data_IF_778221099148
#
_entry.id   IF_778221099148
#
_cell.length_a   1.000
_cell.length_b   1.000
_cell.length_c   1.000
_cell.angle_alpha   90.00
_cell.angle_beta   90.00
_cell.angle_gamma   90.00
#
_symmetry.space_group_name_H-M   'P 1'
#
loop_
_entity.id
_entity.type
_entity.pdbx_description
1 polymer ?
#
# COMPACT_ATOMS: atom_id res chain seq x y z
N UNK A 1 3.36 -27.70 58.05
CA UNK A 1 3.47 -26.44 56.80
C UNK A 1 2.53 -26.27 55.97
N UNK A 2 1.15 -26.93 54.98
CA UNK A 2 -0.01 -26.26 54.53
C UNK A 2 -0.39 -25.22 54.82
N UNK A 3 -0.83 -25.39 55.91
CA UNK A 3 -1.53 -24.31 56.50
C UNK A 3 -0.84 -23.02 56.82
N UNK A 4 0.21 -22.84 56.61
CA UNK A 4 1.07 -21.56 56.62
C UNK A 4 0.65 -20.69 54.95
N UNK A 5 0.95 -21.64 53.83
CA UNK A 5 0.85 -21.52 52.69
C UNK A 5 -0.76 -20.98 52.20
N UNK A 6 -1.69 -21.00 52.69
CA UNK A 6 -2.94 -20.69 53.02
C UNK A 6 -3.05 -19.49 53.37
N UNK A 7 -2.77 -19.04 54.41
CA UNK A 7 -2.65 -17.64 54.76
C UNK A 7 -1.55 -16.47 54.16
N UNK A 8 -0.91 -16.98 53.28
CA UNK A 8 0.10 -16.24 52.72
C UNK A 8 -0.38 -16.14 51.65
N UNK A 9 -1.55 -16.96 50.98
CA UNK A 9 -2.54 -16.62 49.51
C UNK A 9 -3.38 -15.94 50.06
N UNK A 10 -4.19 -15.71 51.48
CA UNK A 10 -5.18 -14.89 51.32
C UNK A 10 -4.58 -13.44 51.78
N UNK A 11 -3.13 -13.14 52.50
CA UNK A 11 -3.12 -11.73 53.16
C UNK A 11 -2.72 -11.34 51.30
N UNK A 12 -2.21 -12.01 50.53
CA UNK A 12 -1.54 -11.79 49.08
C UNK A 12 -2.85 -10.66 48.08
N UNK A 13 -4.09 -11.76 48.55
CA UNK A 13 -5.22 -11.20 47.85
C UNK A 13 -5.96 -9.65 48.39
N UNK A 14 -5.72 -9.80 49.58
CA UNK A 14 -5.42 -8.63 50.25
C UNK A 14 -5.16 -7.47 49.93
N UNK A 15 -4.16 -7.33 50.21
CA UNK A 15 -2.86 -6.40 49.65
C UNK A 15 -3.15 -6.11 47.88
N UNK A 16 -3.69 -6.66 46.89
CA UNK A 16 -4.29 -6.16 45.72
C UNK A 16 -5.21 -5.69 45.77
N UNK A 17 -6.46 -6.49 46.92
CA UNK A 17 -7.33 -5.43 46.99
C UNK A 17 -7.25 -3.74 47.29
N UNK A 18 -6.52 -3.94 48.02
CA UNK A 18 -6.32 -2.58 48.86
C UNK A 18 -5.44 -1.99 47.96
N UNK A 19 -4.93 -2.05 46.95
CA UNK A 19 -3.93 -1.44 45.85
C UNK A 19 -4.54 -1.12 44.91
N UNK A 20 -5.74 -1.81 44.41
CA UNK A 20 -6.76 -1.39 43.56
C UNK A 20 -7.53 -0.01 43.74
N UNK A 21 -8.05 -0.36 45.39
CA UNK A 21 -8.54 0.60 45.93
C UNK A 21 -7.96 2.10 45.91
N UNK A 22 -6.50 2.13 46.10
CA UNK A 22 -6.05 3.40 46.24
C UNK A 22 -5.94 3.86 44.92
N UNK A 23 -5.78 3.22 43.80
CA UNK A 23 -5.50 3.27 42.52
C UNK A 23 -6.88 4.16 42.17
N UNK A 24 -7.60 3.69 42.55
CA UNK A 24 -9.39 4.01 42.27
C UNK A 24 -9.35 5.97 42.82
N UNK A 25 -9.12 5.65 43.91
CA UNK A 25 -8.82 6.88 44.98
C UNK A 25 -8.13 8.00 44.36
N UNK A 26 -7.15 7.87 43.35
CA UNK A 26 -6.30 8.75 43.19
C UNK A 26 -6.41 9.20 41.68
N UNK A 27 -7.38 9.31 41.06
CA UNK A 27 -7.73 9.89 40.10
C UNK A 27 -8.02 10.97 39.78
N UNK A 28 -7.00 12.01 40.34
CA UNK A 28 -7.37 13.47 40.73
C UNK A 28 -7.89 14.24 39.36
N UNK A 29 -8.77 14.57 39.38
CA UNK A 29 -10.22 15.54 38.29
C UNK A 29 -8.64 16.66 37.74
N UNK A 30 -8.16 16.39 36.92
CA UNK A 30 -7.60 17.69 35.87
C UNK A 30 -8.61 18.59 35.71
N UNK A 31 -8.79 20.06 35.60
CA UNK A 31 -9.22 20.96 35.06
C UNK A 31 -9.18 21.27 33.81
N UNK A 32 -10.62 21.16 33.78
CA UNK A 32 -10.57 21.65 31.86
C UNK A 32 -11.12 22.73 32.10
N UNK A 33 -9.06 23.46 31.20
CA UNK A 33 -9.64 25.05 30.66
C UNK A 33 -10.25 24.89 29.66
N UNK A 34 -11.24 25.58 29.33
CA UNK A 34 -12.69 25.66 28.50
C UNK A 34 -11.69 26.86 27.73
N UNK A 35 -12.03 26.88 26.32
CA UNK A 35 -11.84 27.51 25.53
C UNK A 35 -13.47 27.66 24.48
N UNK A 36 -14.40 28.36 24.82
CA UNK A 36 -15.74 28.73 24.02
C UNK A 36 -15.95 28.93 22.58
N UNK A 37 -16.34 27.57 21.97
CA UNK A 37 -16.69 27.41 20.98
C UNK A 37 -17.73 27.47 20.98
N UNK A 38 -19.28 27.76 20.62
CA UNK A 38 -20.23 27.73 20.49
C UNK A 38 -20.52 27.24 18.93
N UNK A 39 -20.98 26.24 19.06
CA UNK A 39 -21.72 25.30 17.95
C UNK A 39 -23.48 24.91 18.30
N UNK A 40 -24.01 25.49 17.56
CA UNK A 40 -25.57 25.31 18.05
C UNK A 40 -25.68 23.77 18.01
N UNK A 41 -27.65 23.45 18.97
CA UNK A 41 -27.53 22.24 19.27
C UNK A 41 -28.23 21.31 18.36
N UNK A 42 -27.49 20.28 17.84
CA UNK A 42 -28.26 19.19 16.80
C UNK A 42 -28.62 18.02 18.34
N UNK A 43 -29.99 17.64 18.01
CA UNK A 43 -30.87 16.98 19.00
C UNK A 43 -30.67 15.29 18.27
N UNK A 44 -30.41 14.00 19.35
CA UNK A 44 -31.01 13.24 19.24
C UNK A 44 -29.51 12.07 19.38
N UNK A 45 -29.42 11.06 19.67
CA UNK A 45 -30.33 9.86 20.30
C UNK A 45 -29.28 9.11 21.28
N UNK A 46 -29.78 9.00 23.27
CA UNK A 46 -28.91 7.94 23.37
C UNK A 46 -29.11 6.30 23.10
N UNK A 47 -27.47 5.54 23.11
CA UNK A 47 -27.38 4.06 22.92
C UNK A 47 -26.67 3.40 24.10
N UNK A 48 -27.64 2.66 24.66
CA UNK A 48 -27.67 1.82 25.90
C UNK A 48 -26.32 0.67 25.97
N UNK A 49 -25.92 0.68 27.10
CA UNK A 49 -24.91 -0.29 27.55
C UNK A 49 -25.16 -2.12 27.22
N UNK A 50 -24.47 -2.85 27.28
CA UNK A 50 -24.16 -4.28 27.26
C UNK A 50 -24.38 -5.07 26.00
N UNK A 51 -23.17 -5.75 25.83
CA UNK A 51 -22.82 -7.01 26.62
C UNK A 51 -21.19 -6.96 26.37
N UNK A 52 -21.00 -8.08 27.27
CA UNK A 52 -19.77 -8.71 27.60
C UNK A 52 -20.28 -10.56 27.40
N UNK A 53 -19.36 -10.38 26.66
CA UNK A 53 -18.94 -12.03 26.29
C UNK A 53 -17.61 -12.70 25.65
N UNK A 54 -16.51 -12.69 26.72
CA UNK A 54 -15.89 -14.00 26.79
C UNK A 54 -15.17 -14.93 25.34
N UNK A 55 -14.17 -14.34 25.41
CA UNK A 55 -13.43 -15.58 24.28
C UNK A 55 -11.91 -15.33 24.80
N UNK A 56 -11.49 -16.56 25.46
CA UNK A 56 -9.78 -16.69 25.85
C UNK A 56 -9.00 -16.59 25.03
N UNK A 57 -8.15 -15.84 25.10
CA UNK A 57 -6.77 -15.73 24.14
C UNK A 57 -6.02 -16.88 25.41
N UNK A 58 -4.84 -18.14 24.68
CA UNK A 58 -3.73 -18.65 25.38
C UNK A 58 -2.48 -17.36 25.21
N UNK A 59 -1.98 -17.93 26.58
CA UNK A 59 -0.97 -17.95 26.81
C UNK A 59 0.21 -16.71 26.60
N UNK A 60 0.50 -16.44 27.59
CA UNK A 60 1.54 -15.29 27.23
C UNK A 60 2.99 -15.55 26.81
N UNK A 61 3.39 -15.85 25.57
CA UNK A 61 4.68 -15.61 24.71
C UNK A 61 5.58 -13.88 24.75
N UNK A 62 6.29 -14.03 26.16
CA UNK A 62 7.21 -13.35 26.08
C UNK A 62 8.28 -13.29 24.88
N UNK A 63 7.79 -11.88 23.98
CA UNK A 63 8.84 -12.21 22.93
C UNK A 63 10.07 -11.07 24.06
N UNK A 64 11.10 -10.93 24.22
CA UNK A 64 12.11 -9.99 24.43
C UNK A 64 12.07 -8.63 23.34
N UNK A 65 11.74 -7.63 24.14
CA UNK A 65 11.54 -6.19 23.49
C UNK A 65 13.20 -6.35 23.02
N UNK A 66 13.63 -6.12 22.19
CA UNK A 66 14.60 -5.30 21.76
C UNK A 66 14.67 -4.38 20.74
N UNK A 67 14.73 -3.48 21.28
CA UNK A 67 15.21 -1.66 20.19
C UNK A 67 16.13 -1.70 19.56
N UNK A 68 16.03 -2.42 18.52
CA UNK A 68 16.87 -1.86 17.39
C UNK A 68 16.39 -1.30 16.72
N UNK A 69 17.29 0.11 16.73
CA UNK A 69 17.18 1.49 15.73
C UNK A 69 16.65 1.19 14.48
N UNK A 70 15.45 1.57 14.05
CA UNK A 70 15.51 1.45 13.01
C UNK A 70 16.82 1.53 11.49
N UNK A 71 17.27 0.79 11.40
CA UNK A 71 17.94 0.59 9.75
C UNK A 71 17.75 1.37 8.90
N UNK A 72 18.14 2.25 8.50
CA UNK A 72 17.81 2.37 7.05
C UNK A 72 17.70 2.25 6.33
N UNK A 73 16.43 1.46 5.98
CA UNK A 73 16.50 1.32 4.65
C UNK A 73 16.56 2.05 3.30
N UNK A 74 17.64 1.50 2.62
CA UNK A 74 17.68 2.42 1.32
C UNK A 74 16.36 2.70 0.30
N UNK A 75 15.80 4.62 0.89
CA UNK A 75 15.13 5.05 0.11
C UNK A 75 15.20 4.79 -0.78
N UNK A 76 14.48 4.04 -2.23
CA UNK A 76 14.17 4.19 -3.63
C UNK A 76 14.31 5.75 -3.84
N UNK A 77 15.16 5.90 -4.68
CA UNK A 77 15.25 7.56 -4.88
C UNK A 77 14.40 8.44 -5.04
N UNK A 78 14.70 9.03 -3.45
CA UNK A 78 13.90 10.11 -2.96
C UNK A 78 13.63 11.63 -4.01
N UNK A 79 12.91 11.36 -4.73
CA UNK A 79 11.82 12.55 -5.04
C UNK A 79 11.34 13.63 -4.42
N UNK A 80 12.58 14.57 -4.53
CA UNK A 80 12.21 15.66 -3.46
C UNK A 80 10.65 16.15 -3.68
N UNK A 81 10.05 15.69 -2.81
CA UNK A 81 8.75 16.10 -2.29
C UNK A 81 8.73 17.33 -1.61
N UNK A 82 8.30 18.24 -3.26
CA UNK A 82 8.38 19.26 -3.40
C UNK A 82 6.32 19.63 -3.06
N UNK A 83 5.96 19.99 -1.91
CA UNK A 83 4.55 20.11 -1.51
C UNK A 83 3.63 21.09 -2.07
N UNK A 84 3.35 20.98 -3.39
CA UNK A 84 2.87 21.49 -4.90
C UNK A 84 1.18 21.87 -4.00
N UNK A 85 0.69 22.86 -3.94
CA UNK A 85 -0.73 23.23 -3.65
C UNK A 85 -1.80 22.71 -4.53
N UNK A 86 -2.31 21.82 -4.02
CA UNK A 86 -3.52 20.75 -4.88
C UNK A 86 -4.15 21.35 -6.15
N UNK A 87 -4.02 21.03 -6.92
CA UNK A 87 -4.64 21.25 -8.08
C UNK A 87 -6.10 20.85 -8.17
N UNK A 88 -6.90 21.74 -9.45
CA UNK A 88 -8.31 21.86 -9.47
C UNK A 88 -8.32 20.51 -9.53
N UNK A 89 -7.33 19.65 -10.18
CA UNK A 89 -7.33 18.30 -11.22
C UNK A 89 -7.33 17.09 -9.99
N UNK A 90 -6.54 17.51 -8.66
CA UNK A 90 -6.52 16.16 -7.66
C UNK A 90 -6.48 15.63 -6.92
N UNK A 91 -8.42 15.93 -7.10
CA UNK A 91 -9.30 15.22 -6.33
C UNK A 91 -9.36 13.54 -6.72
N UNK A 92 -9.36 12.53 -5.63
CA UNK A 92 -9.15 11.13 -6.11
C UNK A 92 -10.21 10.67 -7.42
N UNK A 93 -11.11 11.57 -7.56
CA UNK A 93 -12.32 11.05 -8.30
C UNK A 93 -11.70 11.14 -9.82
N UNK A 94 -10.86 12.69 -9.86
CA UNK A 94 -10.41 13.26 -11.07
C UNK A 94 -9.16 12.43 -11.46
N UNK A 95 -8.60 12.13 -10.22
CA UNK A 95 -7.23 10.97 -10.37
C UNK A 95 -7.76 9.71 -11.26
N UNK A 96 -8.62 9.02 -10.82
CA UNK A 96 -9.27 8.03 -10.92
C UNK A 96 -10.03 7.89 -12.81
N UNK A 97 -10.53 9.20 -12.67
CA UNK A 97 -11.22 9.21 -14.24
C UNK A 97 -10.38 9.89 -15.27
N UNK A 98 -9.10 10.44 -14.95
CA UNK A 98 -8.23 10.25 -15.82
C UNK A 98 -7.42 9.40 -16.27
N UNK A 99 -7.91 8.11 -15.84
CA UNK A 99 -6.91 6.87 -16.35
C UNK A 99 -7.58 6.31 -17.34
N UNK A 100 -6.52 6.17 -18.49
CA UNK A 100 -6.55 6.34 -19.95
C UNK A 100 -6.67 7.82 -20.77
N UNK A 101 -6.72 8.48 -20.36
CA UNK A 101 -5.97 9.84 -21.05
C UNK A 101 -4.60 10.59 -20.84
N UNK A 102 -4.03 10.63 -19.91
CA UNK A 102 -2.94 11.03 -19.24
C UNK A 102 -1.92 10.31 -19.06
N UNK A 103 -2.27 9.03 -18.05
CA UNK A 103 -1.37 8.09 -17.66
C UNK A 103 -1.63 6.85 -17.66
N UNK A 104 -2.53 6.42 -18.91
CA UNK A 104 -2.99 4.72 -18.92
C UNK A 104 -2.16 4.41 -19.97
N UNK A 105 -2.36 3.28 -20.30
CA UNK A 105 -1.53 2.06 -21.30
C UNK A 105 -2.35 3.27 -22.33
N UNK A 106 -1.31 3.93 -23.78
CA UNK A 106 -1.71 4.16 -24.43
C UNK A 106 -2.35 3.22 -25.76
N UNK A 107 -3.50 3.28 -26.21
CA UNK A 107 -4.56 2.54 -27.29
C UNK A 107 -3.27 2.41 -28.28
N UNK A 108 -2.57 1.64 -28.93
CA UNK A 108 -1.79 1.48 -30.38
C UNK A 108 -2.34 2.18 -31.67
N UNK A 109 -3.65 2.22 -31.51
CA UNK A 109 -4.57 2.95 -32.83
C UNK A 109 -4.79 4.14 -32.17
N UNK A 110 -4.76 5.15 -30.57
CA UNK A 110 -4.86 6.47 -30.81
C UNK A 110 -3.38 7.38 -31.28
N UNK A 111 -3.30 7.63 -31.81
CA UNK A 111 -2.26 8.16 -32.56
C UNK A 111 -2.19 10.20 -31.93
N UNK A 112 -3.04 10.65 -31.06
CA UNK A 112 -3.11 11.63 -30.90
C UNK A 112 -2.77 12.66 -29.68
N UNK A 113 -2.49 11.18 -28.42
CA UNK A 113 -1.94 12.03 -27.01
C UNK A 113 -0.40 12.44 -27.50
N UNK A 114 -0.21 13.85 -28.04
CA UNK A 114 0.77 14.54 -27.63
C UNK A 114 1.37 14.84 -26.61
N UNK A 115 0.85 14.57 -25.44
CA UNK A 115 0.80 15.17 -23.96
C UNK A 115 0.55 14.25 -23.02
N UNK A 116 1.23 13.25 -22.55
CA UNK A 116 0.91 12.22 -21.51
C UNK A 116 2.15 12.23 -20.53
N UNK A 117 1.64 11.13 -19.37
CA UNK A 117 2.46 11.33 -18.39
C UNK A 117 3.73 10.05 -19.10
N UNK A 118 5.10 10.22 -18.80
CA UNK A 118 5.87 9.50 -18.66
C UNK A 118 5.60 8.23 -18.18
N UNK A 119 6.14 7.06 -18.23
CA UNK A 119 6.08 5.57 -18.27
C UNK A 119 6.31 5.70 -16.59
N UNK A 120 7.31 6.64 -15.93
CA UNK A 120 7.40 6.39 -14.55
C UNK A 120 6.75 7.03 -13.99
N UNK A 121 6.15 8.34 -13.91
CA UNK A 121 4.81 9.00 -13.59
C UNK A 121 3.71 8.42 -13.38
N UNK A 122 3.51 7.34 -14.75
CA UNK A 122 2.49 6.46 -14.67
C UNK A 122 2.81 6.04 -13.55
N UNK A 123 3.49 4.82 -13.39
CA UNK A 123 3.33 3.84 -13.02
C UNK A 123 3.82 4.35 -10.92
N UNK A 124 4.43 5.20 -11.16
CA UNK A 124 4.48 6.05 -9.35
C UNK A 124 2.94 6.71 -9.32
N UNK A 125 1.80 6.87 -10.28
CA UNK A 125 0.33 7.30 -9.46
C UNK A 125 -0.17 6.08 -9.74
N UNK A 126 -0.03 5.30 -10.43
CA UNK A 126 -0.57 3.55 -10.04
C UNK A 126 -0.59 3.30 -8.76
N UNK A 127 0.89 2.99 -8.51
CA UNK A 127 1.49 2.44 -7.10
C UNK A 127 0.97 3.47 -6.03
N UNK A 128 1.04 4.56 -6.08
CA UNK A 128 0.63 5.23 -4.89
C UNK A 128 -1.04 5.01 -4.93
N UNK A 129 -1.54 5.10 -6.28
CA UNK A 129 -3.30 4.92 -6.17
C UNK A 129 -3.55 3.39 -5.39
N UNK A 130 -3.12 2.69 -6.07
CA UNK A 130 -2.97 0.77 -5.15
C UNK A 130 -2.82 1.01 -3.89
N UNK A 131 -1.78 2.23 -3.08
CA UNK A 131 -1.29 1.81 -1.91
C UNK A 131 -2.48 2.56 -0.87
N UNK A 132 -2.87 3.56 -1.56
CA UNK A 132 -4.35 4.44 -0.93
C UNK A 132 -5.11 3.32 -0.35
N UNK A 133 -5.76 3.04 -2.13
CA UNK A 133 -6.56 2.21 -1.70
C UNK A 133 -6.74 1.02 -1.29
N UNK A 134 -5.48 0.04 -0.99
CA UNK A 134 -5.12 -1.03 0.15
C UNK A 134 -5.58 -0.34 1.39
N UNK A 135 -4.82 0.72 1.79
CA UNK A 135 -4.75 1.13 3.27
C UNK A 135 -6.24 1.34 3.46
N UNK A 136 -7.27 2.27 2.64
CA UNK A 136 -8.96 2.08 2.97
C UNK A 136 -9.52 0.65 3.27
N UNK A 137 -9.51 -0.08 2.51
CA UNK A 137 -9.53 -1.49 2.15
C UNK A 137 -9.55 -2.07 3.20
N UNK A 138 -8.15 -1.87 4.40
CA UNK A 138 -7.67 -2.53 5.28
C UNK A 138 -8.29 -2.01 6.54
N UNK A 139 -8.37 -0.94 6.37
CA UNK A 139 -9.20 0.12 7.85
C UNK A 139 -10.56 -0.06 7.91
N UNK A 140 -10.75 -0.61 6.41
CA UNK A 140 -12.53 -0.66 6.61
C UNK A 140 -12.79 -2.04 6.74
N UNK A 141 -11.66 -2.50 6.81
CA UNK A 141 -11.92 -4.66 6.03
C UNK A 141 -12.93 -4.75 4.95
N UNK A 142 -13.07 -4.04 3.92
CA UNK A 142 -13.44 -4.63 2.84
C UNK A 142 -12.17 -4.56 1.53
N UNK A 143 -12.28 -5.51 1.25
CA UNK A 143 -11.27 -5.77 0.04
C UNK A 143 -11.99 -5.45 -1.43
N UNK A 144 -13.10 -5.29 -1.37
CA UNK A 144 -13.91 -4.92 -2.25
C UNK A 144 -14.05 -3.41 -2.46
N UNK A 145 -13.31 -3.15 -2.04
CA UNK A 145 -12.50 -1.11 -2.65
C UNK A 145 -11.66 -0.91 -3.39
N UNK A 146 -10.67 -1.99 -3.75
CA UNK A 146 -10.02 -2.24 -4.84
C UNK A 146 -10.56 -2.39 -6.10
N UNK A 147 -11.84 -3.00 -6.32
CA UNK A 147 -12.61 -2.71 -7.37
C UNK A 147 -13.03 -1.94 -7.77
N UNK A 148 -12.69 -0.65 -7.02
CA UNK A 148 -13.23 1.22 -8.17
C UNK A 148 -11.86 1.47 -8.54
N UNK A 149 -10.65 0.43 -8.36
CA UNK A 149 -9.95 0.93 -9.44
C UNK A 149 -10.15 0.30 -10.68
N UNK A 150 -8.97 1.28 -11.38
CA UNK A 150 -9.23 0.47 -13.26
C UNK A 150 -8.26 -0.36 -13.31
N UNK A 151 -9.09 -1.50 -13.67
CA UNK A 151 -8.52 -2.88 -14.18
C UNK A 151 -7.98 -3.10 -15.71
N UNK A 152 -7.80 -2.35 -16.28
CA UNK A 152 -6.91 -2.45 -17.69
C UNK A 152 -5.53 -2.43 -18.03
N UNK A 153 -5.18 -3.58 -18.79
CA UNK A 153 -3.80 -3.83 -18.72
C UNK A 153 -3.64 -5.20 -18.29
N UNK A 154 -2.07 -5.57 -18.33
CA UNK A 154 -1.53 -6.50 -17.49
C UNK A 154 -1.39 -6.88 -16.07
N UNK A 155 -1.34 -7.76 -15.42
CA UNK A 155 -1.25 -7.69 -14.00
C UNK A 155 -0.34 -6.76 -13.31
N UNK A 156 0.76 -6.83 -13.81
CA UNK A 156 2.41 -5.92 -13.66
C UNK A 156 1.95 -4.51 -13.44
N UNK A 157 0.41 -4.21 -14.64
CA UNK A 157 0.46 -2.91 -14.66
C UNK A 157 -0.96 -2.24 -14.46
N UNK A 158 -1.65 -2.46 -13.10
CA UNK A 158 -3.01 -2.55 -12.97
C UNK A 158 -3.33 -2.54 -11.49
N UNK A 159 -3.91 -0.99 -11.33
CA UNK A 159 -3.83 -0.56 -9.96
C UNK A 159 -4.34 -1.35 -8.86
N UNK A 160 -5.58 -2.49 -9.63
CA UNK A 160 -6.53 -3.14 -8.78
C UNK A 160 -5.78 -4.34 -8.73
N UNK A 161 -4.46 -5.01 -9.50
CA UNK A 161 -4.12 -6.46 -8.97
C UNK A 161 -3.52 -5.87 -7.75
N UNK A 162 -2.37 -4.70 -7.54
CA UNK A 162 -1.57 -4.35 -6.75
C UNK A 162 -2.47 -3.94 -5.47
N UNK A 163 -3.43 -3.86 -5.28
CA UNK A 163 -4.20 -3.11 -4.06
C UNK A 163 -4.75 -4.65 -3.71
N UNK A 164 -5.08 -5.70 -3.99
CA UNK A 164 -5.61 -6.47 -3.82
C UNK A 164 -4.92 -7.65 -3.67
N UNK A 165 -3.29 -7.92 -3.43
CA UNK A 165 -2.77 -8.41 -3.39
C UNK A 165 -1.63 -7.47 -1.90
N UNK A 166 -1.55 -6.90 -2.19
CA UNK A 166 -1.53 -5.75 -0.56
C UNK A 166 -2.49 -6.07 0.13
N UNK A 167 -3.92 -6.06 0.09
CA UNK A 167 -4.48 -6.35 0.90
C UNK A 167 -4.79 -7.43 1.63
N UNK A 168 -4.26 -8.75 0.74
CA UNK A 168 -4.85 -9.94 0.96
C UNK A 168 -3.38 -10.45 1.38
N UNK A 169 -2.27 -9.85 1.41
CA UNK A 169 -1.34 -9.72 2.18
C UNK A 169 -0.91 -9.74 3.57
N UNK A 170 -1.36 -8.58 3.82
CA UNK A 170 -1.74 -8.03 5.27
C UNK A 170 -2.80 -8.92 5.76
N UNK A 171 -4.12 -8.99 5.02
CA UNK A 171 -5.34 -9.85 5.58
C UNK A 171 -4.48 -11.50 6.16
N UNK A 172 -3.94 -11.80 5.21
CA UNK A 172 -3.14 -13.26 5.61
C UNK A 172 -2.32 -13.25 6.88
N UNK A 173 -1.37 -12.13 6.75
CA UNK A 173 -0.70 -12.02 8.21
C UNK A 173 -1.55 -11.85 9.00
N UNK A 174 -2.64 -11.08 9.31
CA UNK A 174 -3.51 -10.90 10.23
C UNK A 174 -4.71 -12.25 10.30
N UNK A 175 -4.66 -13.58 9.65
CA UNK A 175 -5.66 -15.19 9.65
C UNK A 175 -4.39 -15.86 10.64
N UNK A 176 -2.98 -15.47 10.03
CA UNK A 176 -2.24 -16.46 10.87
C UNK A 176 -2.00 -15.78 12.12
N UNK A 177 -1.77 -14.73 12.42
CA UNK A 177 -1.96 -13.77 13.65
C UNK A 177 -3.35 -13.89 14.54
N UNK A 178 -4.37 -15.40 14.29
CA UNK A 178 -5.66 -15.18 14.52
C UNK A 178 -6.18 -14.00 14.91
N UNK A 179 -6.11 -12.69 13.78
CA UNK A 179 -6.85 -11.64 14.57
C UNK A 179 -8.02 -11.69 13.26
N UNK A 180 -8.13 -12.42 12.49
CA UNK A 180 -9.38 -12.46 11.13
C UNK A 180 -9.31 -14.20 11.19
N UNK A 181 -10.55 -14.16 11.50
CA UNK A 181 -11.29 -15.82 10.81
C UNK A 181 -11.02 -16.63 9.75
N UNK A 182 -11.69 -15.36 8.98
CA UNK A 182 -12.03 -15.75 7.39
C UNK A 182 -10.92 -16.54 6.55
N UNK A 183 -10.92 -17.68 6.47
CA UNK A 183 -10.02 -18.54 5.50
C UNK A 183 -9.67 -18.31 4.29
N UNK A 184 -10.91 -17.48 3.64
CA UNK A 184 -10.97 -16.78 2.30
C UNK A 184 -9.59 -15.82 2.53
N UNK A 185 -8.47 -15.18 3.09
CA UNK A 185 -7.56 -14.63 3.12
C UNK A 185 -6.69 -15.47 2.66
N UNK A 186 -6.64 -16.38 3.55
CA UNK A 186 -5.33 -17.52 3.65
C UNK A 186 -5.55 -18.18 2.00
N UNK A 187 -6.43 -18.53 1.65
CA UNK A 187 -6.86 -19.23 0.07
C UNK A 187 -6.64 -18.11 -0.73
N UNK A 188 -6.59 -16.88 -0.61
CA UNK A 188 -6.49 -15.85 -1.71
C UNK A 188 -4.70 -15.33 -1.32
N UNK A 189 -4.11 -15.66 -0.72
CA UNK A 189 -3.09 -15.35 -0.36
C UNK A 189 -2.34 -16.78 -1.09
N UNK A 190 -2.72 -18.08 -1.41
CA UNK A 190 -2.30 -19.18 -1.92
C UNK A 190 -2.45 -18.70 -3.54
N UNK A 191 -3.31 -17.98 -4.14
CA UNK A 191 -3.27 -18.21 -5.83
C UNK A 191 -2.32 -16.72 -5.73
N UNK A 192 -1.73 -15.88 -4.98
CA UNK A 192 -0.74 -14.66 -5.31
C UNK A 192 0.32 -15.26 -6.16
N UNK A 193 0.87 -14.11 -7.02
CA UNK A 193 2.36 -14.52 -7.49
C UNK A 193 3.40 -14.89 -6.75
N UNK A 194 3.50 -14.24 -5.48
CA UNK A 194 4.47 -14.43 -4.79
C UNK A 194 4.94 -16.21 -4.21
N UNK A 195 3.96 -16.68 -4.48
CA UNK A 195 3.83 -18.23 -3.99
C UNK A 195 3.17 -19.40 -5.38
N UNK A 196 3.54 -18.92 -6.16
CA UNK A 196 3.00 -19.03 -7.48
C UNK A 196 4.11 -20.53 -7.93
N UNK A 197 2.93 -21.71 -8.34
CA UNK A 197 3.91 -22.72 -8.72
C UNK A 197 4.36 -23.55 -7.17
N UNK A 198 3.62 -23.18 -6.01
CA UNK A 198 3.69 -24.22 -4.85
C UNK A 198 2.29 -25.05 -5.06
N UNK A 199 2.61 -26.17 -5.56
CA UNK A 199 1.24 -27.10 -5.88
C UNK A 199 0.83 -27.43 -4.64
N UNK A 200 0.35 -25.92 -3.16
CA UNK A 200 0.02 -26.18 -1.72
C UNK A 200 -1.50 -26.33 -1.83
N UNK A 201 -1.92 -28.23 -0.92
CA UNK A 201 -3.06 -27.82 -0.68
C UNK A 201 -3.85 -26.83 0.07
N UNK A 202 -4.91 -26.03 -0.44
CA UNK A 202 -5.43 -24.86 0.39
C UNK A 202 -6.24 -25.36 1.64
N UNK A 203 -6.78 -26.14 1.66
CA UNK A 203 -7.38 -26.67 2.92
C UNK A 203 -6.28 -26.79 3.91
N UNK A 204 -5.04 -27.71 4.09
CA UNK A 204 -3.96 -28.07 4.39
C UNK A 204 -3.41 -27.01 5.35
N UNK A 205 -2.53 -26.38 4.23
CA UNK A 205 -2.36 -24.96 4.08
C UNK A 205 -3.05 -23.55 5.52
N UNK A 206 -4.04 -23.64 4.69
CA UNK A 206 -4.74 -22.76 5.80
C UNK A 206 -4.98 -23.03 7.44
N UNK A 207 -5.28 -24.68 7.49
CA UNK A 207 -5.22 -25.03 8.86
C UNK A 207 -3.97 -24.74 9.49
N UNK A 208 -2.72 -25.05 8.86
CA UNK A 208 -1.83 -24.83 9.55
C UNK A 208 -1.28 -23.19 9.49
N UNK A 209 -1.46 -22.14 8.77
CA UNK A 209 -1.23 -21.20 8.90
C UNK A 209 -2.31 -20.20 9.87
N UNK A 210 -3.33 -21.05 10.59
CA UNK A 210 -4.14 -20.16 11.40
C UNK A 210 -3.03 -20.77 12.95
N UNK A 211 -2.29 -21.43 13.15
CA UNK A 211 -1.10 -21.62 14.08
C UNK A 211 -0.33 -20.81 14.18
N UNK A 212 -0.10 -19.51 13.31
CA UNK A 212 1.01 -18.33 13.13
C UNK A 212 2.05 -18.88 12.45
N UNK A 213 2.68 -17.74 11.90
CA UNK A 213 3.85 -17.88 10.64
C UNK A 213 5.17 -18.80 11.62
N UNK A 214 5.57 -18.96 12.93
CA UNK A 214 6.29 -19.52 13.41
C UNK A 214 6.07 -20.79 13.41
N UNK A 215 4.90 -21.40 13.29
CA UNK A 215 4.54 -22.98 13.40
C UNK A 215 4.09 -23.27 12.18
N UNK A 216 3.96 -22.86 11.10
CA UNK A 216 3.62 -23.10 10.17
C UNK A 216 4.15 -24.24 9.57
N UNK A 217 5.14 -24.01 9.31
CA UNK A 217 6.00 -25.27 8.31
C UNK A 217 6.36 -26.23 9.09
N UNK A 218 6.23 -26.51 10.48
CA UNK A 218 6.38 -27.26 11.66
C UNK A 218 4.63 -28.35 11.22
N UNK A 219 4.01 -27.29 11.39
CA UNK A 219 2.64 -27.87 11.01
C UNK A 219 2.15 -28.57 9.63
N UNK A 220 3.26 -27.90 8.39
CA UNK A 220 2.73 -28.53 7.12
C UNK A 220 3.53 -29.97 7.05
N UNK A 221 4.88 -30.27 8.34
CA UNK A 221 5.44 -31.87 8.13
C UNK A 221 4.57 -32.65 9.05
N UNK A 222 3.33 -32.18 9.63
CA UNK A 222 2.53 -32.83 10.48
C UNK A 222 1.64 -33.50 9.93
N UNK A 223 1.64 -32.78 8.30
CA UNK A 223 0.24 -33.15 7.55
C UNK A 223 0.29 -34.73 7.12
N UNK A 224 -0.89 -35.53 6.86
CA UNK A 224 -0.98 -36.46 6.11
C UNK A 224 -0.27 -36.98 4.66
N UNK A 225 0.43 -37.97 4.70
CA UNK A 225 1.47 -38.27 3.59
C UNK A 225 1.19 -37.59 2.56
N UNK A 226 -0.65 -38.51 2.18
CA UNK A 226 -0.87 -37.61 0.81
C UNK A 226 -1.10 -36.83 0.53
N UNK A 227 -0.89 -35.64 1.51
CA UNK A 227 -1.06 -33.73 1.57
C UNK A 227 0.26 -33.26 0.96
N UNK A 228 1.14 -34.12 1.82
CA UNK A 228 2.55 -33.67 2.10
C UNK A 228 3.33 -34.20 0.23
N UNK A 229 2.65 -35.15 -0.07
CA UNK A 229 3.46 -35.72 -1.66
C UNK A 229 2.34 -34.60 -2.91
N UNK A 230 1.63 -33.61 -2.19
CA UNK A 230 0.78 -33.00 -3.19
C UNK A 230 1.73 -31.56 -3.01
N UNK A 231 1.87 -31.18 -2.17
CA UNK A 231 2.30 -29.96 -1.60
C UNK A 231 3.87 -29.29 -2.25
N UNK A 232 4.55 -30.36 -2.52
CA UNK A 232 5.95 -30.12 -2.58
C UNK A 232 6.57 -30.55 -3.79
N UNK A 233 5.81 -30.63 -5.02
CA UNK A 233 6.93 -30.98 -6.15
C UNK A 233 7.50 -29.45 -6.58
N UNK A 234 7.65 -28.62 -6.54
CA UNK A 234 8.15 -27.64 -6.47
C UNK A 234 9.68 -27.40 -5.32
N UNK A 235 9.13 -28.18 -4.51
CA UNK A 235 10.69 -28.59 -2.97
C UNK A 235 10.64 -29.31 -3.39
N UNK A 236 11.41 -30.00 -4.58
CA UNK A 236 12.35 -30.93 -4.42
C UNK A 236 13.96 -31.09 -4.03
N UNK A 237 14.28 -30.21 -2.80
CA UNK A 237 15.20 -30.32 -2.34
C UNK A 237 15.11 -31.34 -1.08
N UNK A 238 16.12 -32.35 -0.85
CA UNK A 238 16.76 -32.93 0.09
C UNK A 238 16.18 -32.22 1.97
N UNK A 239 15.74 -30.90 1.71
CA UNK A 239 15.61 -30.56 2.87
C UNK A 239 14.32 -29.40 2.47
N UNK A 240 12.78 -30.19 2.50
CA UNK A 240 12.07 -29.47 2.21
C UNK A 240 11.36 -28.81 3.06
N UNK A 241 11.38 -28.54 4.54
CA UNK A 241 11.86 -28.01 5.72
C UNK A 241 12.19 -26.86 5.93
N UNK A 242 13.56 -26.52 4.99
CA UNK A 242 14.49 -25.39 5.17
C UNK A 242 13.88 -24.75 3.65
N UNK A 243 13.65 -25.12 2.96
CA UNK A 243 13.06 -24.45 1.58
C UNK A 243 11.57 -23.94 2.25
N UNK A 244 10.47 -24.59 3.08
CA UNK A 244 9.76 -23.94 3.42
C UNK A 244 9.63 -22.43 4.54
N UNK A 245 10.57 -22.68 5.66
CA UNK A 245 11.36 -21.73 5.36
C UNK A 245 11.52 -20.12 5.05
N UNK A 246 11.58 -20.85 3.94
CA UNK A 246 12.10 -19.48 3.04
C UNK A 246 11.03 -18.81 2.64
N UNK A 247 10.20 -18.89 2.03
CA UNK A 247 8.91 -18.62 2.03
C UNK A 247 8.26 -18.31 3.13
N UNK A 248 8.38 -19.23 4.55
CA UNK A 248 7.29 -18.68 5.51
C UNK A 248 8.34 -18.77 6.79
N UNK A 249 9.32 -17.84 6.92
CA UNK A 249 10.30 -17.71 7.83
C UNK A 249 9.74 -17.43 9.21
N UNK A 250 10.34 -18.51 10.28
CA UNK A 250 10.23 -18.19 11.39
C UNK A 250 10.92 -16.80 12.30
N UNK A 251 11.53 -16.35 11.45
CA UNK A 251 12.96 -15.44 12.04
C UNK A 251 13.83 -14.58 10.87
N UNK A 252 14.45 -14.05 11.43
CA UNK A 252 15.10 -13.30 9.85
C UNK A 252 16.43 -13.99 9.40
N UNK A 253 16.98 -14.68 10.07
CA UNK A 253 18.23 -15.94 9.73
C UNK A 253 17.17 -17.12 8.37
N UNK A 254 15.88 -17.12 7.84
CA UNK A 254 15.26 -18.21 7.65
C UNK A 254 14.90 -17.81 6.00
N UNK A 255 15.07 -16.22 6.37
CA UNK A 255 15.04 -15.29 4.87
C UNK A 255 16.76 -15.54 4.22
N UNK A 256 17.57 -15.34 5.04
CA UNK A 256 19.18 -15.31 4.66
C UNK A 256 19.79 -16.75 3.02
N UNK A 257 19.95 -15.58 1.88
CA UNK A 257 19.92 -16.65 0.60
C UNK A 257 19.05 -17.39 0.34
N UNK A 258 17.82 -16.55 0.56
CA UNK A 258 16.46 -16.74 -1.08
C UNK A 258 16.43 -16.02 -1.61
N UNK A 259 15.92 -16.57 -2.60
CA UNK A 259 16.33 -15.26 -3.95
C UNK A 259 14.95 -14.34 -3.80
N UNK A 260 13.83 -14.72 -2.66
CA UNK A 260 12.91 -13.82 -2.52
C UNK A 260 13.35 -13.04 -0.67
N UNK A 261 14.11 -12.64 -0.66
CA UNK A 261 14.75 -12.43 0.82
C UNK A 261 13.85 -11.59 1.08
N UNK A 262 13.70 -9.97 0.36
CA UNK A 262 12.90 -9.21 0.72
C UNK A 262 11.23 -9.37 0.98
N UNK A 263 10.92 -10.03 0.35
CA UNK A 263 9.66 -10.43 0.52
C UNK A 263 9.33 -11.56 1.43
N UNK A 264 10.65 -12.50 1.78
CA UNK A 264 10.55 -13.54 3.46
C UNK A 264 10.24 -12.74 4.42
N UNK A 265 10.96 -11.31 4.41
CA UNK A 265 11.35 -10.58 5.51
C UNK A 265 10.41 -9.23 5.66
N UNK A 266 9.66 -8.93 4.53
CA UNK A 266 8.15 -8.02 4.59
C UNK A 266 7.16 -8.51 4.98
N UNK A 267 7.20 -10.45 4.91
CA UNK A 267 5.80 -11.11 5.70
C UNK A 267 6.39 -11.22 6.88
N UNK A 268 7.37 -11.73 7.35
CA UNK A 268 7.85 -11.94 8.66
C UNK A 268 7.54 -10.59 10.15
N UNK A 269 8.04 -9.70 8.84
CA UNK A 269 7.71 -8.86 10.02
C UNK A 269 6.22 -7.87 9.89
N UNK A 270 5.10 -7.93 8.61
CA UNK A 270 4.37 -8.11 8.60
C UNK A 270 3.42 -8.92 9.71
N UNK A 271 3.62 -10.00 9.65
CA UNK A 271 3.22 -10.58 10.54
C UNK A 271 3.48 -10.31 12.03
N UNK A 272 4.64 -9.66 12.36
CA UNK A 272 5.29 -9.50 13.42
C UNK A 272 4.27 -8.08 14.21
N UNK A 273 4.39 -7.05 13.44
CA UNK A 273 3.19 -6.15 13.72
C UNK A 273 1.95 -6.26 13.55
N UNK A 274 1.77 -7.01 12.95
CA UNK A 274 -0.01 -7.31 12.95
C UNK A 274 -0.04 -8.44 14.70
N UNK A 275 0.55 -9.33 14.77
CA UNK A 275 0.86 -10.26 15.97
C UNK A 275 0.81 -9.83 17.15
N UNK A 276 1.45 -8.40 17.51
CA UNK A 276 2.25 -7.80 18.88
C UNK A 276 1.30 -6.16 18.53
N UNK A 277 0.33 -6.04 17.69
CA UNK A 277 -0.10 -4.87 17.54
C UNK A 277 0.42 -3.49 17.73
N UNK A 278 1.80 -3.54 16.86
CA UNK A 278 2.65 -2.55 16.56
C UNK A 278 2.82 -2.26 14.99
N UNK A 279 2.15 -1.34 14.53
CA UNK A 279 2.36 -1.20 12.82
C UNK A 279 3.84 -0.46 13.10
N UNK A 280 4.69 -0.04 13.78
CA UNK A 280 5.49 0.09 13.52
C UNK A 280 6.98 -0.71 13.03
N UNK A 281 6.97 -2.21 13.41
CA UNK A 281 7.13 -3.56 13.07
C UNK A 281 7.07 -3.73 11.30
N UNK A 282 6.06 -3.22 10.77
CA UNK A 282 5.42 -3.16 9.58
C UNK A 282 6.87 -2.85 8.24
N UNK A 283 6.82 -3.42 7.50
CA UNK A 283 7.93 -3.13 6.57
C UNK A 283 7.29 -1.72 5.90
N UNK A 284 8.32 -0.39 5.35
CA UNK A 284 8.00 0.51 4.81
C UNK A 284 6.52 0.50 3.90
N UNK A 285 6.45 -0.68 2.71
CA UNK A 285 5.58 -0.46 2.13
C UNK A 285 4.32 -1.24 2.38
N UNK A 286 4.15 -1.30 4.04
CA UNK A 286 3.33 -1.99 4.34
C UNK A 286 2.53 -1.48 6.03
N UNK A 287 3.81 -0.25 6.23
CA UNK A 287 3.53 0.14 7.52
C UNK A 287 2.36 0.89 7.79
N UNK A 288 1.76 2.00 6.97
CA UNK A 288 0.13 2.80 6.69
C UNK A 288 -0.84 1.55 6.99
N UNK A 289 -0.78 0.49 5.80
CA UNK A 289 -1.39 -0.92 5.99
C UNK A 289 -1.58 -1.40 7.07
N UNK A 290 -0.57 -1.41 7.82
CA UNK A 290 -1.08 -2.29 9.07
C UNK A 290 -1.53 -1.42 9.83
N UNK A 291 -1.11 0.01 9.86
CA UNK A 291 -1.47 0.57 11.17
C UNK A 291 -2.93 0.58 11.23
N UNK A 292 -3.67 1.22 9.45
CA UNK A 292 -4.66 1.42 9.20
C UNK A 292 -6.08 0.25 9.58
N UNK A 293 -4.93 -1.35 9.51
CA UNK A 293 -6.04 -2.69 9.56
C UNK A 293 -5.95 -2.27 11.35
N UNK A 294 -5.21 -2.28 11.67
CA UNK A 294 -4.98 -2.28 13.51
C UNK A 294 -5.78 -1.41 14.25
N UNK A 295 -5.95 0.09 14.03
CA UNK A 295 -6.22 1.19 14.25
C UNK A 295 -8.53 0.87 13.46
N UNK A 296 -8.17 0.26 12.52
CA UNK A 296 -9.90 0.66 11.60
C UNK A 296 -10.14 2.03 11.67
N UNK A 297 -8.85 2.77 11.52
CA UNK A 297 -9.45 4.15 10.33
C UNK A 297 -8.40 4.55 9.35
N UNK A 298 -9.01 5.41 8.63
CA UNK A 298 -8.95 6.14 7.45
C UNK A 298 -7.93 6.98 7.66
N UNK A 299 -7.75 7.41 8.93
CA UNK A 299 -6.68 8.78 8.96
C UNK A 299 -5.40 8.20 9.12
N UNK A 300 -4.87 7.13 9.23
CA UNK A 300 -3.73 6.78 8.79
C UNK A 300 -3.55 6.28 7.25
N UNK A 301 -4.61 6.95 6.25
CA UNK A 301 -4.66 6.31 5.42
C UNK A 301 -4.15 7.92 4.65
N UNK A 302 -4.55 9.36 5.13
CA UNK A 302 -3.99 10.72 4.81
C UNK A 302 -2.97 11.10 3.92
N UNK A 303 -1.75 10.15 5.02
CA UNK A 303 -0.26 10.45 4.72
C UNK A 303 -0.33 10.14 2.94
N UNK A 304 -0.65 8.74 2.75
CA UNK A 304 -1.00 8.17 1.16
C UNK A 304 -1.60 9.08 -0.33
N UNK A 305 -2.87 9.53 0.86
CA UNK A 305 -3.66 10.17 0.06
C UNK A 305 -3.11 11.70 -0.54
N UNK A 306 -2.15 12.24 0.40
CA UNK A 306 -1.68 13.47 0.11
C UNK A 306 -0.67 13.47 -0.89
N UNK A 307 0.35 12.30 -0.54
CA UNK A 307 1.66 12.07 -1.49
C UNK A 307 0.90 11.77 -2.92
N UNK A 308 -0.10 11.08 -3.32
CA UNK A 308 -0.86 10.35 -4.15
C UNK A 308 -1.04 11.73 -5.01
N UNK A 309 -1.51 12.92 -4.14
CA UNK A 309 -2.43 13.88 -5.05
C UNK A 309 -1.17 14.63 -5.79
N UNK A 310 -0.61 15.44 -4.56
CA UNK A 310 1.09 16.26 -4.99
C UNK A 310 1.66 15.68 -5.94
N UNK A 311 1.93 14.40 -6.36
CA UNK A 311 2.49 13.59 -7.50
C UNK A 311 1.86 13.47 -8.70
N UNK A 312 0.49 13.32 -8.95
CA UNK A 312 -0.74 13.45 -9.65
C UNK A 312 -0.74 14.82 -9.88
N UNK A 313 -0.71 16.24 -9.39
CA UNK A 313 -0.78 17.25 -9.46
C UNK A 313 0.52 17.80 -10.19
N UNK A 314 1.83 17.48 -9.71
CA UNK A 314 3.05 18.19 -10.21
C UNK A 314 3.10 17.16 -12.08
N UNK A 315 3.28 15.90 -11.75
CA UNK A 315 2.84 15.46 -13.37
C UNK A 315 1.73 16.33 -14.17
N UNK A 316 0.70 16.42 -13.87
CA UNK A 316 -0.39 16.96 -14.13
C UNK A 316 -0.32 18.64 -14.79
N UNK A 317 0.49 19.10 -14.31
CA UNK A 317 1.33 20.76 -14.55
C UNK A 317 2.39 20.76 -15.54
N UNK A 318 3.37 19.81 -15.21
CA UNK A 318 4.53 19.32 -15.98
C UNK A 318 4.41 19.50 -17.63
N UNK A 319 2.53 18.29 -17.69
CA UNK A 319 2.28 18.24 -18.72
C UNK A 319 2.00 19.33 -19.20
N UNK A 320 0.90 20.23 -18.96
CA UNK A 320 0.54 21.57 -19.07
C UNK A 320 1.30 22.32 -19.86
N UNK A 321 2.48 22.74 -19.19
CA UNK A 321 3.20 23.53 -19.12
C UNK A 321 3.86 23.23 -20.75
N UNK A 322 4.25 21.67 -20.53
CA UNK A 322 4.51 21.26 -22.20
C UNK A 322 3.54 21.16 -23.48
N UNK A 323 2.41 20.97 -23.05
CA UNK A 323 1.04 21.34 -23.76
C UNK A 323 1.53 22.74 -24.37
N UNK A 324 1.19 24.23 -23.54
CA UNK A 324 1.35 25.24 -23.50
C UNK A 324 2.64 25.26 -24.60
N UNK A 325 4.13 25.06 -24.18
CA UNK A 325 4.99 25.69 -24.74
C UNK A 325 5.08 25.15 -26.25
N UNK A 326 4.50 23.71 -26.48
CA UNK A 326 4.17 23.15 -28.13
C UNK A 326 3.31 24.45 -28.60
N UNK A 327 1.98 25.08 -28.39
CA UNK A 327 1.34 25.58 -28.64
C UNK A 327 2.04 27.29 -29.08
N UNK A 328 2.47 27.76 -28.25
CA UNK A 328 3.39 29.11 -28.89
C UNK A 328 4.14 28.51 -29.46
N UNK A 329 5.40 27.47 -29.47
CA UNK A 329 6.23 27.32 -30.56
C UNK A 329 5.08 27.12 -32.18
N UNK A 330 4.39 26.78 -32.05
CA UNK A 330 3.06 26.41 -33.11
C UNK A 330 2.40 27.63 -33.99
N UNK A 331 2.31 28.19 -32.74
CA UNK A 331 1.66 29.85 -33.23
C UNK A 331 2.81 30.76 -33.64
N UNK A 332 4.06 30.69 -33.17
CA UNK A 332 5.21 31.57 -33.65
C UNK A 332 5.71 30.82 -34.69
N UNK A 333 5.46 29.80 -35.37
CA UNK A 333 5.89 29.21 -36.50
C UNK A 333 4.89 29.56 -37.59
N UNK A 334 3.97 29.61 -37.27
CA UNK A 334 2.69 29.87 -38.29
C UNK A 334 2.75 31.57 -38.59
N UNK A 335 3.13 32.31 -37.54
CA UNK A 335 3.14 33.73 -37.48
C UNK A 335 4.27 34.30 -38.57
N UNK A 336 5.61 33.39 -37.93
CA UNK A 336 6.86 33.38 -39.49
C UNK A 336 6.66 33.12 -40.94
N UNK A 337 6.09 31.96 -41.04
CA UNK A 337 5.12 31.52 -42.43
C UNK A 337 4.35 32.20 -42.89
N UNK A 338 3.19 33.22 -42.00
CA UNK A 338 2.42 34.30 -42.83
C UNK A 338 3.20 36.06 -43.08
N UNK A 339 4.37 36.02 -42.54
CA UNK A 339 5.11 36.52 -42.76
C UNK A 339 6.28 36.62 -44.02
N UNK A 340 6.40 35.30 -44.13
CA UNK A 340 7.55 35.13 -45.32
C UNK A 340 6.08 35.18 -46.13
N UNK A 341 5.27 35.12 -46.38
CA UNK A 341 4.31 34.75 -47.38
C UNK A 341 3.87 35.95 -48.02
N UNK A 342 3.44 36.97 -46.76
CA UNK A 342 3.32 38.66 -47.19
C UNK A 342 4.83 39.16 -47.67
N UNK A 343 5.78 38.91 -47.15
CA UNK A 343 7.08 39.80 -47.76
C UNK A 343 7.37 39.43 -49.00
N UNK A 344 6.87 38.17 -49.58
CA UNK A 344 6.87 37.36 -51.00
C UNK A 344 6.20 37.81 -52.02
N UNK A 345 4.67 38.31 -50.97
CA UNK A 345 4.08 38.75 -52.07
C UNK A 345 3.81 40.10 -52.31
N UNK A 346 4.40 40.98 -51.37
CA UNK A 346 5.25 42.27 -51.83
C UNK A 346 6.08 42.26 -52.49
N UNK A 347 7.37 41.57 -52.66
CA UNK A 347 8.17 41.59 -53.36
C UNK A 347 7.58 41.42 -54.65
N UNK A 348 6.68 40.85 -55.10
CA UNK A 348 6.18 40.39 -56.22
C UNK A 348 5.42 41.46 -56.73
N UNK A 349 4.67 42.57 -55.99
CA UNK A 349 3.36 43.66 -56.26
C UNK A 349 4.87 44.71 -56.43
N UNK A 350 5.85 44.65 -56.23
CA UNK A 350 6.93 46.16 -56.76
C UNK A 350 7.69 45.92 -57.84
N UNK A 351 7.67 44.71 -58.30
CA UNK A 351 9.16 44.22 -58.82
C UNK A 351 9.91 44.30 -58.92
N UNK A 352 10.68 44.11 -57.89
CA UNK A 352 12.11 44.44 -57.42
C UNK A 352 13.18 43.34 -57.67
N UNK A 353 13.92 43.81 -58.33
CA UNK A 353 14.65 42.87 -59.10
C UNK A 353 15.51 42.15 -58.14
N UNK A 354 15.47 41.22 -58.44
CA UNK A 354 16.90 39.65 -57.28
C UNK A 354 15.67 38.57 -56.93
N UNK A 355 15.89 37.33 -57.05
CA UNK A 355 15.53 36.47 -56.03
C UNK A 355 15.63 34.88 -56.97
N UNK A 356 15.63 34.56 -58.26
CA UNK A 356 15.48 33.72 -59.29
C UNK A 356 16.89 32.37 -58.49
N UNK A 357 17.46 32.69 -57.97
CA UNK A 357 18.72 31.86 -57.84
C UNK A 357 18.97 31.37 -56.34
N UNK A 358 17.47 31.44 -55.46
CA UNK A 358 17.50 30.72 -54.40
C UNK A 358 16.75 29.85 -54.47
N UNK A 359 15.03 29.85 -54.97
CA UNK A 359 14.18 28.68 -55.54
C UNK A 359 14.91 27.44 -55.80
N UNK A 360 15.87 26.88 -56.41
CA UNK A 360 16.16 26.11 -56.63
C UNK A 360 17.11 24.92 -55.70
N UNK A 361 17.73 25.57 -54.90
CA UNK A 361 18.64 24.86 -53.85
C UNK A 361 17.47 24.56 -52.57
N UNK A 362 16.72 25.15 -52.32
CA UNK A 362 15.89 23.97 -50.87
C UNK A 362 14.45 23.36 -51.69
N UNK A 363 14.33 22.83 -52.91
CA UNK A 363 12.79 21.95 -53.39
C UNK A 363 14.09 20.81 -53.07
N UNK A 364 15.50 20.60 -53.19
CA UNK A 364 16.12 19.30 -52.91
C UNK A 364 16.46 18.63 -51.50
N UNK A 365 16.16 19.47 -50.44
CA UNK A 365 16.47 18.91 -49.03
C UNK A 365 15.07 18.40 -48.18
N UNK A 366 13.77 18.06 -48.71
CA UNK A 366 12.57 17.63 -48.44
C UNK A 366 12.96 15.79 -48.62
#
# INVERSE_FOLDING_TARGET
MKKWAVLTVIALIAVLVVLQYLQRKTEISVPQTGTEIKTEAVQGIPLTEEIVSTGAAPADVFLPRRQEEPKKFETFASFVYQKQPACKAGTLKNIISSHGKFWGEMNKDEKEFKFTFTAEESGNIRQMLSDYQACEALASRKPALCNELPSNGKAFSNPRYFCIDKVNYVMFAAYMAGMVKNDSYCKEFLKSDRIKGADIPEYWFCKAAAHGLPSLCDKFEELPKQARDLSMKSFESKNKKKTCYKYFPRNEMDCAGSSWQDGCRDLLFTYKGIAGNNPTQCPGGYSEMCAAFLSKSNGQCQFLKEKLVDSYCYAYNKMKDSEEHDKRVTEEQKAVLEMNKRAREMRDKFNLPGGEEEAEENEKQE
#
